data_IF_144356979791
#
_entry.id   IF_144356979791
#
_cell.length_a   1.000
_cell.length_b   1.000
_cell.length_c   1.000
_cell.angle_alpha   90.00
_cell.angle_beta   90.00
_cell.angle_gamma   90.00
#
_symmetry.space_group_name_H-M   'P 1'
#
loop_
_entity.id
_entity.type
_entity.pdbx_description
1 polymer ?
#
# COMPACT_ATOMS: atom_id res chain seq x y z
N UNK A 1 -7.59 19.60 -22.08
CA UNK A 1 -6.75 18.98 -22.55
C UNK A 1 -5.79 18.12 -21.44
N UNK A 2 -6.13 17.36 -21.41
CA UNK A 2 -5.21 16.34 -20.30
C UNK A 2 -4.12 15.35 -21.41
N UNK A 3 -3.17 15.95 -21.61
CA UNK A 3 -1.97 15.31 -22.35
C UNK A 3 -1.70 14.37 -21.72
N UNK A 4 -1.06 13.13 -23.06
CA UNK A 4 -0.62 11.98 -22.68
C UNK A 4 0.24 11.60 -21.51
N UNK A 5 -0.08 10.95 -20.20
CA UNK A 5 0.83 10.83 -19.68
C UNK A 5 1.02 9.59 -19.83
N UNK A 6 2.08 9.29 -20.66
CA UNK A 6 3.03 7.98 -21.68
C UNK A 6 4.21 8.03 -21.20
N UNK A 7 4.17 7.94 -19.71
CA UNK A 7 5.46 6.53 -19.93
C UNK A 7 5.40 6.24 -20.82
N UNK A 8 6.20 5.45 -21.73
CA UNK A 8 5.95 5.09 -23.02
C UNK A 8 5.64 3.32 -22.26
N UNK A 9 4.34 2.83 -22.29
CA UNK A 9 3.96 2.07 -21.47
C UNK A 9 2.52 1.37 -22.78
N UNK A 10 2.62 0.24 -23.43
CA UNK A 10 1.67 -0.11 -24.77
C UNK A 10 0.35 -0.69 -23.85
N UNK A 11 -0.83 -0.12 -23.40
CA UNK A 11 -1.89 -0.20 -22.95
C UNK A 11 -2.67 -1.76 -23.79
N UNK A 12 -2.57 -2.89 -22.99
CA UNK A 12 -3.27 -3.45 -23.58
C UNK A 12 -4.56 -3.88 -22.25
N UNK A 13 -5.78 -3.34 -23.42
CA UNK A 13 -7.28 -3.06 -22.36
C UNK A 13 -6.99 -4.73 -22.45
N UNK A 14 -7.60 -5.34 -21.33
CA UNK A 14 -8.10 -6.59 -21.08
C UNK A 14 -8.57 -6.24 -19.65
N UNK A 15 -9.66 -6.54 -19.44
CA UNK A 15 -10.60 -6.52 -18.04
C UNK A 15 -10.55 -7.80 -17.31
N UNK A 16 -10.07 -8.91 -17.85
CA UNK A 16 -9.33 -10.01 -17.03
C UNK A 16 -7.97 -9.82 -16.48
N UNK A 17 -7.45 -9.35 -17.31
CA UNK A 17 -5.89 -8.95 -16.59
C UNK A 17 -6.34 -7.92 -15.45
N UNK A 18 -6.59 -6.67 -15.70
CA UNK A 18 -7.21 -5.99 -14.35
C UNK A 18 -8.08 -6.90 -13.02
N UNK A 19 -9.00 -7.86 -13.53
CA UNK A 19 -9.33 -8.22 -12.05
C UNK A 19 -8.23 -9.33 -11.50
N UNK A 20 -8.03 -9.89 -11.70
CA UNK A 20 -6.39 -10.29 -11.68
C UNK A 20 -5.76 -9.55 -10.85
N UNK A 21 -5.14 -8.67 -11.23
CA UNK A 21 -4.10 -7.29 -10.61
C UNK A 21 -5.08 -7.60 -9.08
N UNK A 22 -6.74 -6.92 -9.55
CA UNK A 22 -7.13 -6.49 -8.03
C UNK A 22 -7.45 -7.47 -7.10
N UNK A 23 -7.56 -9.21 -7.60
CA UNK A 23 -7.72 -10.28 -6.76
C UNK A 23 -6.24 -10.34 -6.19
N UNK A 24 -5.70 -10.26 -6.95
CA UNK A 24 -4.30 -10.57 -5.96
C UNK A 24 -3.85 -9.65 -4.88
N UNK A 25 -3.82 -8.08 -5.51
CA UNK A 25 -3.67 -7.28 -4.41
C UNK A 25 -4.76 -7.66 -2.84
N UNK A 26 -5.49 -8.09 -3.09
CA UNK A 26 -6.82 -8.31 -2.34
C UNK A 26 -6.50 -9.39 -1.44
N UNK A 27 -6.68 -10.89 -2.11
CA UNK A 27 -5.70 -11.61 -1.36
C UNK A 27 -4.33 -11.20 -0.18
N UNK A 28 -3.76 -10.78 -0.39
CA UNK A 28 -2.45 -10.61 0.03
C UNK A 28 -3.27 -9.52 1.67
N UNK A 29 -4.10 -8.42 1.60
CA UNK A 29 -5.00 -7.89 2.69
C UNK A 29 -5.90 -8.50 3.09
N UNK A 30 -6.17 -9.82 2.85
CA UNK A 30 -7.08 -10.68 3.49
C UNK A 30 -6.46 -10.83 5.23
N UNK A 31 -7.10 -10.76 6.10
CA UNK A 31 -7.12 -11.13 6.89
C UNK A 31 -6.24 -13.11 7.31
N UNK A 32 -5.60 -13.22 7.67
CA UNK A 32 -5.39 -14.98 7.81
C UNK A 32 -5.52 -16.09 8.74
N UNK A 33 -6.84 -16.07 8.93
CA UNK A 33 -7.52 -16.52 9.95
C UNK A 33 -7.09 -18.20 10.38
N UNK A 34 -6.57 -18.96 11.55
CA UNK A 34 -5.96 -19.73 11.86
C UNK A 34 -5.04 -20.78 10.84
N UNK A 35 -5.00 -21.64 11.51
CA UNK A 35 -3.11 -22.68 11.36
C UNK A 35 -3.36 -23.12 9.71
N UNK A 36 -4.90 -23.17 8.82
CA UNK A 36 -4.39 -23.53 7.65
C UNK A 36 -4.58 -22.34 6.46
N UNK A 37 -4.76 -20.77 7.01
CA UNK A 37 -5.62 -20.18 6.00
C UNK A 37 -4.30 -19.54 4.92
N UNK A 38 -2.91 -19.74 5.55
CA UNK A 38 -1.66 -19.72 4.72
C UNK A 38 -1.74 -20.05 3.69
N UNK A 39 -2.17 -21.44 3.51
CA UNK A 39 -1.84 -21.95 2.78
C UNK A 39 -2.29 -22.31 1.50
N UNK A 40 -4.15 -22.00 2.07
CA UNK A 40 -4.87 -21.34 1.09
C UNK A 40 -4.62 -20.02 0.33
N UNK A 41 -4.12 -19.14 0.60
CA UNK A 41 -4.21 -17.81 0.46
C UNK A 41 -2.35 -18.20 -0.41
N UNK A 42 -1.57 -19.10 -0.17
CA UNK A 42 -0.49 -19.33 -0.90
C UNK A 42 -0.84 -20.29 -2.42
N UNK A 43 -2.12 -20.96 -2.27
CA UNK A 43 -2.17 -21.65 -3.21
C UNK A 43 -3.02 -20.69 -4.37
N UNK A 44 -4.36 -19.95 -3.89
CA UNK A 44 -4.22 -18.81 -4.73
C UNK A 44 -3.50 -17.90 -5.61
N UNK A 45 -2.86 -17.31 -4.48
CA UNK A 45 -1.77 -16.54 -5.41
C UNK A 45 -1.13 -17.02 -6.06
N UNK A 46 -0.60 -18.68 -5.97
CA UNK A 46 0.43 -19.89 -7.15
C UNK A 46 -0.79 -19.48 -8.20
N UNK A 47 -2.48 -20.21 -7.88
CA UNK A 47 -3.08 -20.18 -9.59
C UNK A 47 -2.82 -18.51 -10.01
N UNK A 48 -3.24 -16.94 -9.18
CA UNK A 48 -3.08 -16.55 -9.75
C UNK A 48 -1.57 -16.00 -10.85
N UNK A 49 -0.73 -16.63 -10.07
CA UNK A 49 0.86 -16.63 -10.83
C UNK A 49 0.32 -17.89 -11.83
N UNK A 50 0.26 -18.72 -12.03
CA UNK A 50 0.11 -19.44 -12.99
C UNK A 50 -0.63 -18.69 -14.07
N UNK A 51 -1.94 -18.34 -13.78
CA UNK A 51 -3.28 -17.68 -14.68
C UNK A 51 -2.30 -16.67 -15.35
N UNK A 52 -1.23 -15.73 -14.58
CA UNK A 52 -0.83 -14.51 -14.99
C UNK A 52 0.23 -15.15 -16.02
N UNK A 53 1.00 -16.35 -16.47
CA UNK A 53 1.84 -16.74 -17.37
C UNK A 53 1.08 -16.93 -18.55
N UNK A 54 -0.39 -18.00 -17.72
CA UNK A 54 -1.30 -18.59 -19.86
C UNK A 54 -1.72 -17.35 -19.90
N UNK A 55 -1.94 -16.40 -19.74
CA UNK A 55 -2.15 -14.40 -20.21
C UNK A 55 -1.13 -14.02 -21.00
N UNK A 56 -0.09 -14.53 -21.13
CA UNK A 56 1.27 -13.66 -21.24
C UNK A 56 1.22 -12.37 -20.77
N UNK A 57 0.58 -12.16 -19.71
CA UNK A 57 0.99 -10.57 -19.20
C UNK A 57 1.60 -10.02 -18.37
N UNK A 58 2.69 -9.34 -18.71
CA UNK A 58 3.55 -9.10 -18.20
C UNK A 58 3.44 -7.75 -17.05
N UNK A 59 2.04 -7.08 -16.74
CA UNK A 59 1.77 -6.57 -15.41
C UNK A 59 0.92 -7.23 -14.66
N UNK A 60 0.20 -8.27 -14.99
CA UNK A 60 -0.53 -9.59 -13.65
C UNK A 60 0.89 -10.39 -12.95
N UNK A 61 2.11 -10.50 -14.22
CA UNK A 61 2.89 -11.58 -13.96
C UNK A 61 3.90 -10.65 -12.58
N UNK A 62 4.46 -9.47 -12.94
CA UNK A 62 4.72 -8.68 -12.20
C UNK A 62 4.27 -7.96 -10.61
N UNK A 63 2.78 -8.35 -10.95
CA UNK A 63 1.77 -8.30 -9.85
C UNK A 63 1.84 -9.07 -8.53
N UNK A 64 1.97 -10.37 -9.15
CA UNK A 64 1.69 -11.77 -8.52
C UNK A 64 2.98 -12.14 -8.01
N UNK A 65 4.13 -11.53 -8.61
CA UNK A 65 5.51 -11.62 -8.31
C UNK A 65 5.78 -10.83 -7.25
N UNK A 66 5.24 -9.97 -6.63
CA UNK A 66 5.64 -8.77 -6.10
C UNK A 66 4.51 -9.32 -4.65
N UNK A 67 2.90 -9.76 -4.79
CA UNK A 67 2.46 -9.97 -3.90
C UNK A 67 2.87 -11.75 -2.92
N UNK A 68 3.55 -12.53 -3.87
CA UNK A 68 3.96 -13.82 -3.49
C UNK A 68 5.03 -13.47 -2.81
N UNK A 69 6.06 -12.79 -3.12
CA UNK A 69 7.26 -12.22 -2.12
C UNK A 69 7.00 -11.53 -1.02
N UNK A 70 5.69 -10.18 -1.09
CA UNK A 70 5.11 -9.83 0.57
C UNK A 70 4.63 -10.81 1.36
N UNK A 71 3.60 -11.74 0.86
CA UNK A 71 3.15 -13.02 1.43
C UNK A 71 4.05 -13.44 1.85
N UNK A 72 4.67 -14.21 0.95
CA UNK A 72 5.64 -15.46 1.48
C UNK A 72 6.96 -14.88 2.59
N UNK A 73 7.42 -13.96 2.52
CA UNK A 73 7.79 -13.65 3.45
C UNK A 73 7.28 -13.00 5.00
N UNK A 74 5.81 -12.55 5.03
CA UNK A 74 5.23 -12.10 6.12
C UNK A 74 5.16 -13.87 6.54
N UNK A 75 4.59 -14.67 5.82
CA UNK A 75 4.19 -16.01 6.54
C UNK A 75 5.25 -16.74 7.19
N UNK A 76 6.63 -16.83 6.29
CA UNK A 76 7.81 -17.55 7.04
C UNK A 76 8.19 -16.26 8.23
N UNK A 77 8.02 -15.38 8.31
CA UNK A 77 8.42 -14.75 9.57
C UNK A 77 7.73 -14.80 10.68
N UNK A 78 6.33 -14.67 10.74
CA UNK A 78 5.56 -15.21 11.61
C UNK A 78 5.66 -16.75 11.71
N UNK A 79 5.67 -17.59 10.61
CA UNK A 79 5.80 -18.77 11.39
C UNK A 79 7.31 -19.26 11.73
N UNK A 80 8.35 -18.86 11.95
CA UNK A 80 9.03 -19.67 11.92
C UNK A 80 9.98 -18.38 13.16
N UNK A 81 8.97 -17.31 13.55
CA UNK A 81 9.19 -16.73 15.33
C UNK A 81 9.96 -15.82 15.18
N UNK A 82 10.29 -15.30 13.43
CA UNK A 82 11.24 -14.30 13.43
C UNK A 82 10.55 -12.81 14.20
N UNK A 83 12.30 -12.05 14.51
CA UNK A 83 12.02 -10.68 15.22
C UNK A 83 11.01 -9.79 14.14
N UNK A 84 10.04 -9.12 14.84
CA UNK A 84 8.79 -8.56 14.46
C UNK A 84 9.74 -7.75 13.08
N UNK A 85 10.81 -6.70 13.62
CA UNK A 85 11.62 -6.06 12.90
C UNK A 85 12.24 -6.34 11.82
N UNK A 86 12.53 -7.75 11.69
CA UNK A 86 13.62 -8.36 10.91
C UNK A 86 12.45 -8.91 9.50
N UNK A 87 11.40 -9.38 10.04
CA UNK A 87 9.52 -9.75 8.88
C UNK A 87 9.78 -8.46 7.99
N UNK A 88 9.83 -7.20 8.77
CA UNK A 88 9.18 -5.92 8.40
C UNK A 88 10.06 -5.47 7.53
N UNK A 89 11.88 -5.53 7.89
CA UNK A 89 12.43 -5.46 6.85
C UNK A 89 12.48 -5.92 5.76
N UNK A 90 12.43 -7.12 5.55
CA UNK A 90 12.28 -8.23 4.34
C UNK A 90 11.07 -7.89 3.76
N UNK A 91 9.79 -7.85 4.31
CA UNK A 91 8.65 -7.13 3.57
C UNK A 91 8.94 -5.86 3.12
N UNK A 92 9.68 -5.06 3.29
CA UNK A 92 9.94 -3.71 2.20
C UNK A 92 10.85 -4.44 1.63
N UNK A 93 11.78 -4.99 1.80
CA UNK A 93 13.50 -5.27 0.74
C UNK A 93 12.85 -6.31 -0.39
N UNK A 94 12.82 -7.28 0.10
CA UNK A 94 12.78 -8.50 -0.79
C UNK A 94 11.62 -8.59 -2.08
N UNK A 95 10.48 -7.69 -1.66
CA UNK A 95 9.40 -7.67 -2.95
C UNK A 95 9.88 -6.28 -3.86
N UNK A 96 10.46 -5.09 -3.15
CA UNK A 96 10.93 -4.01 -3.85
C UNK A 96 12.28 -4.59 -4.86
N UNK A 97 13.36 -5.35 -4.26
CA UNK A 97 13.98 -5.79 -5.02
C UNK A 97 14.27 -6.72 -6.04
N UNK A 98 13.10 -8.21 -5.84
CA UNK A 98 12.84 -9.21 -6.83
C UNK A 98 12.24 -8.36 -8.09
N UNK A 99 11.31 -7.12 -8.35
CA UNK A 99 10.61 -6.17 -9.41
C UNK A 99 11.77 -6.22 -10.31
N UNK A 100 12.74 -5.16 -10.03
CA UNK A 100 13.67 -4.60 -11.17
C UNK A 100 14.69 -5.56 -11.46
N UNK A 101 15.00 -6.56 -10.83
CA UNK A 101 15.76 -8.26 -11.16
C UNK A 101 14.84 -8.49 -12.33
N UNK A 102 13.42 -9.16 -11.96
CA UNK A 102 12.84 -9.32 -13.06
C UNK A 102 12.26 -8.82 -14.22
N UNK A 103 12.38 -7.39 -14.33
CA UNK A 103 12.56 -6.45 -15.16
C UNK A 103 13.91 -6.36 -15.90
N UNK A 104 14.97 -6.73 -15.80
CA UNK A 104 16.15 -7.40 -16.64
C UNK A 104 15.79 -8.50 -17.70
N UNK A 105 14.18 -8.97 -18.05
CA UNK A 105 14.28 -9.40 -18.70
C UNK A 105 12.85 -8.85 -19.92
N UNK A 106 13.47 -8.58 -20.87
CA UNK A 106 12.93 -7.65 -22.07
C UNK A 106 11.49 -7.72 -22.00
N UNK A 107 10.73 -9.60 -21.13
CA UNK A 107 9.46 -9.59 -21.65
C UNK A 107 8.43 -8.49 -20.33
N UNK A 108 9.49 -8.51 -19.14
CA UNK A 108 8.94 -8.52 -18.01
C UNK A 108 9.63 -6.57 -17.83
N UNK A 109 10.56 -6.20 -18.72
CA UNK A 109 10.29 -4.81 -18.64
C UNK A 109 9.45 -3.28 -18.83
N UNK A 110 9.42 -2.76 -17.97
CA UNK A 110 9.86 -1.93 -17.32
C UNK A 110 9.26 -2.62 -15.83
N UNK A 111 10.12 -3.27 -14.88
CA UNK A 111 9.14 -3.43 -13.64
C UNK A 111 8.86 -2.86 -12.48
N UNK A 112 9.76 -1.75 -12.47
CA UNK A 112 9.33 -0.75 -11.42
C UNK A 112 10.27 0.62 -11.63
N UNK A 113 9.15 1.36 -12.79
CA UNK A 113 9.50 2.80 -13.13
C UNK A 113 8.85 3.83 -11.64
N UNK A 114 8.38 2.92 -10.54
CA UNK A 114 7.76 3.76 -9.80
C UNK A 114 8.64 4.23 -8.76
N UNK A 115 9.98 3.63 -8.57
CA UNK A 115 10.72 3.54 -7.50
C UNK A 115 11.55 5.25 -7.84
N UNK A 116 11.12 6.03 -8.52
CA UNK A 116 12.01 7.45 -8.86
C UNK A 116 11.27 8.48 -7.77
N UNK A 117 11.97 9.31 -7.20
CA UNK A 117 11.29 10.28 -5.94
C UNK A 117 10.43 11.33 -7.19
N UNK A 118 10.56 11.13 -8.29
CA UNK A 118 9.26 12.27 -8.75
C UNK A 118 9.90 13.58 -8.94
N UNK A 119 8.96 14.53 -9.54
CA UNK A 119 8.97 15.81 -9.31
C UNK A 119 8.00 16.47 -8.65
N UNK A 120 8.62 18.17 -8.31
CA UNK A 120 7.83 19.08 -7.11
C UNK A 120 7.27 20.15 -8.25
N UNK A 121 6.15 20.29 -8.51
CA UNK A 121 5.49 20.94 -9.38
C UNK A 121 5.18 22.00 -8.30
N UNK A 122 4.33 23.34 -8.81
CA UNK A 122 4.00 24.29 -7.79
C UNK A 122 2.80 23.72 -7.19
N UNK A 123 2.04 23.07 -8.03
CA UNK A 123 0.51 22.31 -7.01
C UNK A 123 0.68 21.34 -6.18
N UNK A 124 1.79 20.30 -6.22
CA UNK A 124 2.07 19.64 -5.18
C UNK A 124 2.21 20.02 -3.89
N UNK A 125 3.18 20.36 -3.41
CA UNK A 125 3.31 20.99 -1.87
C UNK A 125 1.69 21.67 -1.21
N UNK A 126 1.03 21.97 -1.98
CA UNK A 126 -0.30 22.53 -1.43
C UNK A 126 -1.37 21.29 -1.47
N UNK A 127 -1.14 20.44 -2.59
CA UNK A 127 -2.12 19.25 -2.46
C UNK A 127 -1.35 18.09 -1.15
N UNK A 128 -0.13 18.31 -1.27
CA UNK A 128 0.31 17.65 -0.09
C UNK A 128 -0.07 18.50 1.63
N UNK A 129 -0.26 19.36 1.49
CA UNK A 129 -0.83 20.30 2.97
C UNK A 129 -2.50 20.14 3.35
N UNK A 130 -2.96 20.15 2.14
CA UNK A 130 -4.65 19.88 2.07
C UNK A 130 -4.90 18.53 2.53
N UNK A 131 -4.03 17.31 1.99
CA UNK A 131 -4.32 16.09 2.20
C UNK A 131 -3.99 15.85 3.30
N UNK A 132 -2.74 15.96 4.51
CA UNK A 132 -2.07 16.56 5.23
C UNK A 132 -3.08 16.75 6.44
N UNK A 133 -3.23 18.05 6.23
CA UNK A 133 -4.03 18.95 7.27
C UNK A 133 -5.59 18.55 7.25
N UNK A 134 -6.72 18.11 5.75
CA UNK A 134 -7.71 17.81 6.09
C UNK A 134 -7.80 16.41 6.20
N UNK A 135 -6.51 15.22 5.91
CA UNK A 135 -6.80 13.87 6.28
C UNK A 135 -6.08 13.85 7.94
N UNK A 136 -5.40 14.51 8.84
CA UNK A 136 -5.92 14.48 10.15
C UNK A 136 -6.81 15.04 10.83
N UNK A 137 -7.52 16.16 10.25
CA UNK A 137 -8.68 16.79 10.68
C UNK A 137 -9.42 15.71 10.78
N UNK A 138 -9.86 15.09 9.88
CA UNK A 138 -10.94 14.31 9.41
C UNK A 138 -10.71 13.42 10.44
N UNK A 139 -9.76 12.87 10.68
CA UNK A 139 -8.95 11.56 11.06
C UNK A 139 -9.44 11.87 12.52
N UNK A 140 -9.07 12.98 13.60
CA UNK A 140 -9.06 13.67 15.23
C UNK A 140 -10.86 13.59 14.89
N UNK A 141 -11.17 14.54 14.60
CA UNK A 141 -12.61 14.10 14.33
C UNK A 141 -13.61 12.84 14.96
N UNK A 142 -13.08 12.21 13.75
CA UNK A 142 -13.51 10.77 13.77
C UNK A 142 -12.90 9.52 14.97
N UNK A 143 -11.85 9.93 15.57
CA UNK A 143 -11.33 9.51 16.90
C UNK A 143 -12.08 9.94 18.32
N UNK A 144 -12.30 11.12 17.97
CA UNK A 144 -12.92 12.01 19.09
C UNK A 144 -14.35 11.62 19.11
N UNK A 145 -15.14 11.40 17.87
CA UNK A 145 -16.49 11.09 17.99
C UNK A 145 -16.61 9.61 18.44
N UNK A 146 -16.25 8.56 18.01
CA UNK A 146 -16.09 7.10 17.78
C UNK A 146 -15.59 6.82 18.96
N UNK A 147 -14.45 7.18 19.61
CA UNK A 147 -13.63 6.91 20.27
C UNK A 147 -13.10 5.38 20.61
N UNK A 148 -12.39 4.84 19.26
CA UNK A 148 -12.05 3.56 18.83
C UNK A 148 -10.90 2.79 19.81
N UNK A 149 -11.17 1.86 20.30
CA UNK A 149 -9.74 1.16 20.91
C UNK A 149 -8.90 0.72 20.22
N UNK A 150 -7.54 1.55 20.39
CA UNK A 150 -6.11 1.12 19.81
C UNK A 150 -6.08 -0.43 19.87
N UNK A 151 -5.20 -0.59 18.89
CA UNK A 151 -4.80 -1.33 18.46
C UNK A 151 -3.66 -2.20 19.80
N UNK A 152 -3.26 -3.71 20.12
CA UNK A 152 -2.38 -3.84 20.71
C UNK A 152 -1.23 -3.63 20.78
N UNK A 153 -0.43 -3.73 20.09
CA UNK A 153 0.84 -2.96 19.82
C UNK A 153 1.05 -1.02 20.28
N UNK A 154 -0.42 -0.09 19.88
CA UNK A 154 -0.13 0.84 20.01
C UNK A 154 -0.65 0.86 21.75
N UNK A 155 -1.29 0.54 22.34
CA UNK A 155 -1.45 0.14 23.95
C UNK A 155 -0.25 -0.15 24.62
N UNK A 156 0.51 -1.05 23.94
CA UNK A 156 1.79 -1.24 24.47
C UNK A 156 2.78 0.13 24.73
N UNK A 157 2.80 0.98 23.95
CA UNK A 157 3.35 2.34 23.61
C UNK A 157 2.86 3.46 24.61
N UNK A 158 1.73 2.76 25.02
CA UNK A 158 1.13 4.03 25.88
C UNK A 158 1.55 3.42 27.01
N UNK A 159 2.24 2.75 27.65
CA UNK A 159 2.73 2.29 28.73
C UNK A 159 4.39 2.88 28.50
N UNK A 160 4.69 2.73 28.31
CA UNK A 160 6.21 3.08 27.50
C UNK A 160 6.43 5.16 28.25
N UNK A 161 7.77 5.21 27.95
CA UNK A 161 7.95 6.74 28.21
C UNK A 161 8.03 7.60 27.15
N UNK A 162 7.31 8.66 27.31
CA UNK A 162 7.05 9.31 25.70
C UNK A 162 7.53 8.91 24.62
N UNK A 163 9.17 9.42 24.98
CA UNK A 163 10.27 9.74 24.43
C UNK A 163 10.07 8.20 23.72
N UNK A 164 10.40 7.23 24.03
CA UNK A 164 9.94 5.80 23.30
C UNK A 164 8.94 6.00 23.01
N UNK A 165 7.85 6.28 23.40
CA UNK A 165 6.77 6.10 22.19
C UNK A 165 6.51 6.83 20.87
N UNK A 166 7.25 8.27 21.03
CA UNK A 166 7.53 8.76 20.06
C UNK A 166 8.28 8.29 19.04
N UNK A 167 9.33 7.67 19.51
CA UNK A 167 10.26 6.82 18.77
C UNK A 167 9.74 6.04 18.03
N UNK A 168 9.12 5.24 18.96
CA UNK A 168 8.38 3.76 17.82
C UNK A 168 7.04 4.18 17.39
N UNK A 169 6.11 5.42 17.19
CA UNK A 169 5.46 5.90 16.52
C UNK A 169 5.88 6.23 15.25
N UNK A 170 7.53 7.04 14.95
CA UNK A 170 7.98 7.28 14.15
C UNK A 170 8.35 6.08 13.49
N UNK A 171 9.54 5.65 14.07
CA UNK A 171 9.84 3.80 13.24
C UNK A 171 8.67 3.29 12.33
N UNK A 172 7.25 3.07 13.14
CA UNK A 172 5.94 2.41 12.34
C UNK A 172 5.93 3.42 11.54
N UNK A 173 5.83 4.85 11.36
CA UNK A 173 5.14 5.47 10.52
C UNK A 173 5.86 5.50 9.50
N UNK A 174 7.58 5.60 9.45
CA UNK A 174 8.20 5.03 8.27
C UNK A 174 8.31 4.41 7.62
N UNK A 175 7.81 2.94 8.43
CA UNK A 175 8.36 1.30 8.07
C UNK A 175 7.13 1.22 6.83
N UNK A 176 6.35 1.03 7.73
CA UNK A 176 4.53 0.97 7.08
C UNK A 176 3.93 1.65 5.97
N UNK A 177 4.57 3.04 5.96
CA UNK A 177 4.20 3.99 4.62
C UNK A 177 5.18 3.08 3.39
N UNK A 178 6.39 2.36 3.53
CA UNK A 178 7.40 1.70 3.08
C UNK A 178 6.69 0.66 2.07
N UNK A 179 5.74 0.11 2.78
CA UNK A 179 5.35 -1.71 2.32
C UNK A 179 3.95 -1.39 1.53
N UNK A 180 3.31 0.15 2.13
CA UNK A 180 1.89 0.24 1.96
C UNK A 180 2.19 0.73 0.42
N UNK A 181 2.83 2.04 0.43
CA UNK A 181 3.10 2.95 -0.54
C UNK A 181 3.51 1.84 -2.06
N UNK A 182 4.66 0.93 -1.56
CA UNK A 182 5.36 0.55 -3.18
C UNK A 182 4.12 -0.96 -3.29
N UNK A 183 3.04 -1.49 -2.48
CA UNK A 183 2.20 -1.99 -3.03
C UNK A 183 1.07 -1.30 -3.95
N UNK A 184 0.38 -0.52 -3.23
CA UNK A 184 -0.67 0.44 -3.40
C UNK A 184 -0.49 1.50 -4.94
N UNK A 185 0.95 2.45 -4.66
CA UNK A 185 1.39 3.32 -5.37
C UNK A 185 2.38 2.77 -6.66
N UNK A 186 3.16 2.07 -5.86
CA UNK A 186 4.23 1.14 -6.57
C UNK A 186 3.73 0.11 -7.45
N UNK A 187 2.88 -0.70 -7.04
CA UNK A 187 2.70 -1.79 -8.39
C UNK A 187 1.43 -1.81 -8.33
N UNK A 188 0.64 -1.66 -7.92
CA UNK A 188 -1.07 -2.02 -8.06
C UNK A 188 -1.37 -0.54 -8.82
N UNK A 189 -1.28 0.44 -8.43
CA UNK A 189 -1.19 1.83 -9.50
C UNK A 189 -0.97 1.91 -11.12
N UNK A 190 0.38 1.45 -11.10
CA UNK A 190 1.47 1.41 -11.77
C UNK A 190 1.29 0.54 -13.21
N UNK A 191 0.41 -1.10 -12.31
CA UNK A 191 -0.39 -2.16 -13.61
C UNK A 191 -1.47 -1.96 -13.93
N UNK A 192 -1.99 -1.13 -13.03
CA UNK A 192 -3.52 -1.29 -13.36
C UNK A 192 -3.70 0.01 -14.51
N UNK A 193 -2.55 1.01 -15.18
CA UNK A 193 -2.39 2.10 -15.47
C UNK A 193 -2.45 1.53 -16.78
N UNK A 194 -1.79 0.86 -16.95
CA UNK A 194 -1.84 0.27 -18.11
C UNK A 194 -2.40 -0.91 -19.14
N UNK A 195 -3.43 -1.38 -17.93
CA UNK A 195 -4.87 -1.72 -18.63
C UNK A 195 -5.70 -1.12 -18.77
N UNK A 196 -6.56 -0.22 -17.33
CA UNK A 196 -7.89 0.30 -17.60
C UNK A 196 -6.91 1.86 -18.11
N UNK A 197 -5.93 2.35 -17.52
CA UNK A 197 -5.82 3.99 -17.60
C UNK A 197 -5.74 4.44 -16.42
N UNK A 198 -5.61 5.70 -16.45
CA UNK A 198 -5.55 6.27 -15.40
C UNK A 198 -6.09 6.96 -14.25
N UNK A 199 -7.10 7.14 -14.82
CA UNK A 199 -8.40 7.73 -13.89
C UNK A 199 -9.12 6.16 -13.07
N UNK A 200 -9.82 5.33 -13.88
CA UNK A 200 -9.73 4.00 -13.00
C UNK A 200 -9.24 3.60 -12.35
N UNK A 201 -7.64 3.44 -12.61
CA UNK A 201 -6.47 2.72 -12.10
C UNK A 201 -7.06 3.82 -10.63
N UNK A 202 -6.97 4.84 -10.33
CA UNK A 202 -6.52 5.94 -9.24
C UNK A 202 -7.72 5.29 -8.37
N UNK A 203 -8.96 5.19 -9.13
CA UNK A 203 -10.34 4.84 -8.53
C UNK A 203 -9.79 3.54 -7.48
N UNK A 204 -9.64 2.00 -8.36
CA UNK A 204 -9.33 1.29 -8.33
C UNK A 204 -8.58 1.07 -7.14
N UNK A 205 -7.25 1.41 -7.63
CA UNK A 205 -6.60 1.39 -5.76
C UNK A 205 -6.28 2.04 -4.86
N UNK A 206 -7.49 2.87 -4.87
CA UNK A 206 -8.21 3.32 -3.82
C UNK A 206 -9.48 2.96 -2.77
N UNK A 207 -10.07 2.03 -3.96
CA UNK A 207 -11.01 1.57 -3.13
C UNK A 207 -10.57 0.03 -2.50
N UNK A 208 -9.22 -0.75 -2.88
CA UNK A 208 -8.47 -1.62 -2.83
C UNK A 208 -7.71 -1.21 -1.46
N UNK A 209 -7.80 0.14 -1.54
CA UNK A 209 -6.46 0.22 -0.04
C UNK A 209 -7.77 0.67 1.19
N UNK A 210 -8.54 1.65 0.54
CA UNK A 210 -9.65 1.15 1.36
C UNK A 210 -10.58 0.07 2.27
N UNK A 211 -10.55 -0.67 1.91
CA UNK A 211 -10.85 -2.34 1.77
C UNK A 211 -9.93 -2.74 2.31
N UNK A 212 -8.80 -2.92 2.45
CA UNK A 212 -7.41 -3.47 3.18
C UNK A 212 -7.98 -2.40 4.67
N UNK A 213 -8.55 -1.72 4.74
CA UNK A 213 -8.47 -1.05 6.21
C UNK A 213 -9.41 -0.96 6.74
N UNK A 214 -10.55 -2.07 5.94
CA UNK A 214 -11.59 -2.37 7.03
C UNK A 214 -11.33 -2.78 8.06
N UNK A 215 -10.44 -3.51 9.02
CA UNK A 215 -10.10 -3.65 10.06
C UNK A 215 -8.92 -3.19 10.79
N UNK A 216 -8.62 -2.38 9.81
CA UNK A 216 -6.95 -1.48 10.50
C UNK A 216 -7.64 0.23 11.25
N UNK A 217 -6.78 1.12 11.17
CA UNK A 217 -7.51 2.59 12.08
C UNK A 217 -6.92 3.78 10.93
N UNK A 218 -8.37 4.23 10.79
CA UNK A 218 -9.11 4.17 11.48
C UNK A 218 -10.38 3.15 11.25
N UNK A 219 -11.11 2.58 11.66
CA UNK A 219 -11.79 1.08 11.28
C UNK A 219 -13.18 1.13 11.21
N UNK A 220 -13.85 0.01 10.74
CA UNK A 220 -15.08 -0.23 10.00
C UNK A 220 -15.27 0.51 9.09
N UNK A 221 -16.61 0.65 8.60
CA UNK A 221 -17.22 1.35 7.40
C UNK A 221 -16.96 2.56 6.95
N UNK A 222 -17.01 3.58 8.13
CA UNK A 222 -16.25 4.77 7.94
C UNK A 222 -15.24 4.98 8.09
N UNK A 223 -14.04 3.71 8.67
CA UNK A 223 -12.62 3.88 8.20
C UNK A 223 -12.30 3.51 6.92
N UNK A 224 -13.03 2.30 6.50
CA UNK A 224 -12.85 2.10 5.14
C UNK A 224 -13.36 3.23 4.19
N UNK A 225 -13.96 4.07 4.32
CA UNK A 225 -14.53 5.11 3.37
C UNK A 225 -13.19 6.40 3.66
N UNK A 226 -13.34 6.64 4.97
CA UNK A 226 -11.55 7.75 4.89
C UNK A 226 -10.78 7.16 4.61
N UNK A 227 -10.08 5.74 4.73
CA UNK A 227 -8.80 5.01 4.11
C UNK A 227 -9.01 5.14 2.57
N UNK A 228 -9.96 5.27 1.39
CA UNK A 228 -10.57 5.10 0.52
C UNK A 228 -10.08 6.65 -0.23
N UNK A 229 -10.87 7.09 0.73
CA UNK A 229 -10.45 8.59 0.23
C UNK A 229 -9.12 9.15 0.71
N UNK A 230 -7.97 9.12 1.57
CA UNK A 230 -7.30 9.30 1.89
C UNK A 230 -6.57 8.78 0.56
N UNK A 231 -6.85 7.08 0.16
CA UNK A 231 -6.17 6.63 -0.70
C UNK A 231 -6.12 7.37 -2.37
N UNK A 232 -7.11 7.40 -2.64
CA UNK A 232 -7.61 8.30 -3.73
C UNK A 232 -6.25 9.81 -4.03
N UNK A 233 -6.35 10.38 -2.86
CA UNK A 233 -5.21 12.14 -2.64
C UNK A 233 -3.74 11.28 -2.84
N UNK A 234 -3.48 10.40 -2.12
CA UNK A 234 -2.34 9.52 -2.48
C UNK A 234 -1.99 9.36 -3.97
N UNK A 235 -3.29 8.63 -4.45
CA UNK A 235 -3.15 8.23 -5.99
C UNK A 235 -2.68 9.12 -7.05
N UNK A 236 -3.18 10.33 -6.65
CA UNK A 236 -3.15 11.49 -7.57
C UNK A 236 -2.01 12.58 -7.17
N UNK A 237 -1.62 12.36 -5.82
CA UNK A 237 0.22 12.66 -5.61
C UNK A 237 1.06 12.05 -6.41
N UNK A 238 0.97 10.42 -6.44
CA UNK A 238 1.59 9.49 -6.99
C UNK A 238 1.67 10.05 -8.64
N UNK A 239 0.66 10.19 -9.05
CA UNK A 239 0.39 10.55 -10.80
C UNK A 239 1.00 11.51 -11.06
N UNK A 240 0.81 12.60 -10.17
CA UNK A 240 1.04 14.16 -10.36
C UNK A 240 2.77 14.40 -10.25
N UNK A 241 3.36 13.71 -9.17
CA UNK A 241 4.76 13.75 -8.68
C UNK A 241 5.55 13.18 -9.47
N UNK A 242 4.95 12.24 -10.50
CA UNK A 242 5.06 10.76 -11.29
C UNK A 242 5.90 10.14 -10.44
N UNK A 243 6.41 10.18 -9.38
CA UNK A 243 7.22 9.59 -8.14
C UNK A 243 6.22 9.32 -6.94
N UNK A 244 7.25 8.15 -6.40
CA UNK A 244 6.55 7.71 -4.92
C UNK A 244 7.27 8.44 -3.47
N UNK A 245 8.26 9.27 -3.73
CA UNK A 245 8.87 9.81 -2.33
C UNK A 245 7.10 10.82 -1.66
N UNK A 246 6.66 11.75 -2.99
CA UNK A 246 5.88 12.81 -2.49
C UNK A 246 4.83 11.53 -1.64
N UNK A 247 4.00 10.71 -2.07
CA UNK A 247 2.90 10.45 -1.44
C UNK A 247 3.48 9.25 -0.04
N UNK A 248 4.97 8.89 -0.03
CA UNK A 248 5.56 8.18 0.93
C UNK A 248 5.38 9.26 2.39
N UNK A 249 5.96 10.30 2.08
CA UNK A 249 6.22 11.54 3.08
C UNK A 249 4.77 12.07 3.46
N UNK A 250 3.73 12.28 2.47
CA UNK A 250 2.20 12.44 3.29
C UNK A 250 1.99 11.26 4.16
N UNK A 251 1.55 9.65 3.32
CA UNK A 251 1.60 8.80 4.38
C UNK A 251 2.04 8.58 5.65
N UNK A 252 3.71 9.12 5.69
CA UNK A 252 4.14 8.76 7.44
C UNK A 252 3.56 9.86 8.02
N UNK A 253 3.31 11.22 7.23
CA UNK A 253 2.96 11.93 8.06
C UNK A 253 1.06 11.69 8.41
N UNK A 254 0.57 11.05 7.82
CA UNK A 254 -1.10 10.23 8.58
C UNK A 254 -0.65 9.03 9.59
N UNK A 255 0.54 7.87 9.11
CA UNK A 255 0.51 7.04 10.03
C UNK A 255 1.27 7.55 11.41
N UNK A 256 1.98 8.92 11.59
CA UNK A 256 2.56 9.76 12.84
C UNK A 256 1.40 9.88 13.41
N UNK A 257 0.30 11.04 12.63
CA UNK A 257 -0.74 11.19 13.26
C UNK A 257 -1.99 10.16 14.19
N UNK A 258 -1.96 8.97 13.45
CA UNK A 258 -2.85 7.83 14.12
C UNK A 258 -1.81 7.64 15.61
N UNK A 259 -0.71 7.18 15.26
CA UNK A 259 0.19 6.75 16.92
C UNK A 259 0.20 8.35 17.42
N UNK A 260 -0.10 9.24 17.07
CA UNK A 260 -0.02 10.45 18.14
C UNK A 260 -1.05 10.21 18.99
N UNK A 261 -2.34 10.26 18.19
CA UNK A 261 -3.88 9.96 18.31
C UNK A 261 -3.95 9.37 19.67
N UNK A 262 -3.47 7.72 18.94
CA UNK A 262 -3.53 6.62 19.80
C UNK A 262 -3.19 6.99 21.10
N UNK A 263 -1.61 7.29 20.92
CA UNK A 263 -0.67 7.61 22.14
C UNK A 263 -1.57 8.52 23.19
N UNK A 264 -2.06 9.78 22.84
CA UNK A 264 -2.22 10.94 23.56
C UNK A 264 -3.67 11.36 24.06
N UNK A 265 -4.64 10.44 22.63
CA UNK A 265 -6.08 10.85 23.16
C UNK A 265 -6.71 9.51 23.19
N UNK A 266 -6.52 8.54 22.53
CA UNK A 266 -7.48 7.20 22.87
C UNK A 266 -7.21 6.68 24.08
N UNK A 267 -6.99 7.37 25.29
CA UNK A 267 -6.84 6.24 26.78
C UNK A 267 -8.08 5.52 27.14
#
# INVERSE_FOLDING_TARGET
MVDDLDIGIVRTRSWPTAVLIVVAALLVCLPVPGAGAPFVVAAVLALVTVSAFSLWSPPVIRTALFMDAVFLVFTLGTRLGWPPAVTTVLVCVVPTVILPVCGRAPSLSPAAPWLRAGRLTRDIPWLAAVTIGGGGVALTLWALAVKPSPSPYLRQLQELPVWVAALGVVGFAMVNSVWEEALFRGVLLTELRTVVGTRPAVVIQALVFGFAHMNGFPSGWTGMIMSAAWGLMLGVLRVRSRGILVPYVVHVCADATIGILAVTVLL
#
